data_IF_269581141479
#
_entry.id   IF_269581141479
#
_cell.length_a   1.000
_cell.length_b   1.000
_cell.length_c   1.000
_cell.angle_alpha   90.00
_cell.angle_beta   90.00
_cell.angle_gamma   90.00
#
_symmetry.space_group_name_H-M   'P 1'
#
loop_
_entity.id
_entity.type
_entity.pdbx_description
1 polymer ?
#
# COMPACT_ATOMS: atom_id res chain seq x y z
N UNK A 1 13.52 -31.33 12.17
CA UNK A 1 13.10 -30.30 11.05
C UNK A 1 11.63 -30.86 10.64
N UNK A 2 10.46 -30.12 10.44
CA UNK A 2 9.65 -30.63 9.76
C UNK A 2 9.86 -30.60 8.50
N UNK A 3 9.48 -31.95 8.23
CA UNK A 3 9.98 -31.75 6.32
C UNK A 3 8.53 -31.02 5.61
N UNK A 4 9.59 -30.26 4.95
CA UNK A 4 8.90 -29.03 4.28
C UNK A 4 7.53 -29.34 3.84
N UNK A 5 6.23 -29.18 4.42
CA UNK A 5 4.87 -29.82 3.99
C UNK A 5 4.87 -28.36 2.81
N UNK A 6 4.55 -28.84 1.73
CA UNK A 6 4.18 -28.32 0.45
C UNK A 6 2.98 -28.04 0.49
N UNK A 7 2.04 -29.17 1.05
CA UNK A 7 0.56 -29.04 0.77
C UNK A 7 0.15 -27.50 1.66
N UNK A 8 1.35 -27.50 2.55
CA UNK A 8 0.62 -25.94 3.88
C UNK A 8 1.26 -24.90 2.90
N UNK A 9 2.34 -25.12 2.56
CA UNK A 9 2.91 -23.63 1.41
C UNK A 9 1.74 -23.60 -0.02
N UNK A 10 0.88 -24.56 -0.48
CA UNK A 10 0.20 -24.33 -1.59
C UNK A 10 -1.45 -24.29 -1.15
N UNK A 11 -1.55 -24.27 0.27
CA UNK A 11 -2.81 -23.64 0.80
C UNK A 11 -2.81 -22.58 1.62
N UNK A 12 -1.55 -21.76 2.02
CA UNK A 12 -1.24 -20.59 2.49
C UNK A 12 -1.36 -19.97 1.09
N UNK A 13 -0.53 -19.77 0.25
CA UNK A 13 -1.00 -19.71 -1.03
C UNK A 13 -2.25 -19.11 -1.75
N UNK A 14 -2.64 -19.76 -1.80
CA UNK A 14 -4.45 -20.16 -2.04
C UNK A 14 -5.42 -19.34 -1.29
N UNK A 15 -5.03 -19.28 0.10
CA UNK A 15 -5.72 -18.33 0.97
C UNK A 15 -5.68 -16.67 0.80
N UNK A 16 -4.04 -16.59 0.22
CA UNK A 16 -3.72 -14.95 0.43
C UNK A 16 -4.12 -14.49 -0.85
N UNK A 17 -4.32 -15.67 -2.13
CA UNK A 17 -4.80 -15.30 -3.29
C UNK A 17 -6.22 -14.94 -3.62
N UNK A 18 -6.53 -15.45 -2.70
CA UNK A 18 -8.65 -15.45 -2.55
C UNK A 18 -8.55 -14.25 -1.63
N UNK A 19 -7.33 -13.58 -0.93
CA UNK A 19 -7.99 -12.74 -0.21
C UNK A 19 -7.92 -11.38 -1.06
N UNK A 20 -6.85 -11.39 -1.83
CA UNK A 20 -6.19 -10.38 -2.92
C UNK A 20 -7.53 -9.85 -3.65
N UNK A 21 -7.49 -11.21 -3.81
CA UNK A 21 -9.64 -11.01 -5.10
C UNK A 21 -10.93 -10.47 -4.65
N UNK A 22 -10.78 -10.96 -3.50
CA UNK A 22 -11.73 -10.25 -2.57
C UNK A 22 -11.85 -9.31 -2.47
N UNK A 23 -13.19 -8.74 -1.68
CA UNK A 23 -13.30 -7.14 -1.29
C UNK A 23 -13.14 -6.53 0.18
N UNK A 24 -12.26 -7.09 0.30
CA UNK A 24 -11.44 -6.81 2.02
C UNK A 24 -10.63 -5.61 1.69
N UNK A 25 -10.52 -4.74 2.67
CA UNK A 25 -9.32 -3.50 2.71
C UNK A 25 -8.30 -4.22 2.32
N UNK A 26 -6.99 -3.16 1.92
CA UNK A 26 -6.04 -3.47 2.22
C UNK A 26 -5.02 -3.74 3.37
N UNK A 27 -5.34 -3.04 4.20
CA UNK A 27 -4.91 -3.45 5.77
C UNK A 27 -5.09 -4.80 6.19
N UNK A 28 -6.36 -5.28 6.30
CA UNK A 28 -6.91 -6.76 6.24
C UNK A 28 -6.12 -7.82 5.12
N UNK A 29 -5.60 -7.53 4.22
CA UNK A 29 -5.51 -8.44 2.81
C UNK A 29 -3.97 -8.25 3.91
N UNK A 30 -2.89 -7.14 3.88
CA UNK A 30 -1.70 -6.81 4.63
C UNK A 30 -1.61 -7.76 5.87
N UNK A 31 -2.56 -7.84 6.75
CA UNK A 31 -2.38 -8.71 7.90
C UNK A 31 -2.62 -10.12 8.14
N UNK A 32 -3.73 -10.27 6.69
CA UNK A 32 -3.63 -12.27 6.74
C UNK A 32 -2.54 -12.54 6.51
N UNK A 33 -1.84 -11.78 5.19
CA UNK A 33 -0.78 -12.35 4.74
C UNK A 33 0.55 -12.50 5.87
N UNK A 34 0.91 -11.40 6.09
CA UNK A 34 1.96 -11.26 7.64
C UNK A 34 1.76 -12.93 8.37
N UNK A 35 0.15 -12.76 9.12
CA UNK A 35 -0.27 -14.12 9.98
C UNK A 35 0.03 -15.36 9.22
N UNK A 36 -0.69 -15.61 7.93
CA UNK A 36 -0.45 -17.15 7.00
C UNK A 36 0.71 -17.06 6.89
N UNK A 37 1.92 -15.99 6.83
CA UNK A 37 3.52 -16.05 6.52
C UNK A 37 4.08 -16.86 7.47
N UNK A 38 3.98 -16.24 8.94
CA UNK A 38 4.30 -16.11 10.25
C UNK A 38 4.15 -17.83 10.70
N UNK A 39 2.68 -18.09 10.84
CA UNK A 39 2.23 -19.69 11.11
C UNK A 39 2.55 -20.68 9.86
N UNK A 40 2.70 -20.72 8.52
CA UNK A 40 3.43 -21.58 8.04
C UNK A 40 5.06 -22.04 8.14
N UNK A 41 5.91 -20.84 8.42
CA UNK A 41 7.02 -20.47 8.63
C UNK A 41 7.57 -20.80 9.92
N UNK A 42 6.49 -21.05 11.16
CA UNK A 42 6.39 -21.05 12.50
C UNK A 42 7.41 -19.91 12.86
N UNK A 43 7.04 -18.66 12.52
CA UNK A 43 8.01 -17.56 12.45
C UNK A 43 7.81 -17.05 13.78
N UNK A 44 8.61 -15.72 14.45
CA UNK A 44 7.80 -15.45 15.44
C UNK A 44 7.69 -14.26 15.60
N UNK A 45 7.85 -13.09 13.95
CA UNK A 45 7.18 -11.89 13.20
C UNK A 45 8.00 -12.30 12.15
N UNK A 46 6.77 -11.79 11.14
CA UNK A 46 6.67 -11.31 10.29
C UNK A 46 5.98 -10.08 9.93
N UNK A 47 6.46 -9.20 8.76
CA UNK A 47 6.26 -7.67 8.73
C UNK A 47 6.47 -7.54 7.49
N UNK A 48 5.29 -6.26 7.05
CA UNK A 48 5.31 -5.49 5.61
C UNK A 48 6.05 -4.39 5.95
N UNK A 49 6.91 -4.21 4.90
CA UNK A 49 7.80 -2.14 5.15
C UNK A 49 7.01 -2.10 3.98
N UNK A 50 6.54 -0.93 3.65
CA UNK A 50 6.24 -0.55 2.59
C UNK A 50 7.18 1.04 2.31
N UNK A 51 7.34 0.92 0.98
CA UNK A 51 8.36 1.97 0.33
C UNK A 51 7.88 3.56 0.06
N UNK A 52 8.04 4.71 0.40
CA UNK A 52 7.82 5.67 0.01
C UNK A 52 8.67 6.37 -0.70
N UNK A 53 8.42 6.39 -2.25
CA UNK A 53 9.31 7.23 -3.02
C UNK A 53 9.69 8.55 -3.04
N UNK A 54 9.05 9.26 -2.59
CA UNK A 54 8.95 10.61 -2.35
C UNK A 54 10.13 11.13 -0.87
N UNK A 55 10.10 10.27 -0.02
CA UNK A 55 10.70 10.43 1.17
C UNK A 55 11.66 9.13 1.27
N UNK A 56 11.84 8.44 0.52
CA UNK A 56 13.31 7.36 0.22
C UNK A 56 12.97 6.72 1.48
N UNK A 57 11.88 6.11 2.06
CA UNK A 57 11.42 5.61 3.23
C UNK A 57 10.42 4.45 3.59
N UNK A 58 11.35 3.07 4.16
CA UNK A 58 10.03 2.56 4.20
C UNK A 58 9.75 2.64 6.02
N UNK A 59 8.24 2.74 5.89
CA UNK A 59 7.28 2.16 7.16
C UNK A 59 6.65 0.95 6.66
N UNK A 60 6.70 0.90 8.62
CA UNK A 60 5.83 -0.44 8.55
C UNK A 60 4.48 -0.63 8.25
N UNK A 61 4.11 -1.14 7.68
CA UNK A 61 2.33 -1.13 7.64
C UNK A 61 1.48 -2.26 7.91
N UNK A 62 2.23 -3.49 7.76
CA UNK A 62 1.38 -4.72 8.78
C UNK A 62 2.69 -5.30 9.49
N UNK A 63 2.07 -5.77 10.77
CA UNK A 63 2.75 -7.11 11.32
C UNK A 63 1.88 -7.46 12.09
N UNK A 64 1.85 -9.22 12.54
CA UNK A 64 1.33 -9.96 13.56
C UNK A 64 2.21 -9.71 15.11
N UNK A 65 3.30 -8.94 15.10
CA UNK A 65 3.74 -8.83 16.47
C UNK A 65 3.23 -8.10 17.62
N UNK A 66 3.00 -8.59 18.52
CA UNK A 66 2.21 -7.91 19.81
C UNK A 66 2.98 -7.01 20.61
N UNK A 67 4.12 -7.34 20.63
CA UNK A 67 5.51 -6.35 21.77
C UNK A 67 4.54 -4.51 21.24
N UNK A 68 4.33 -4.12 22.40
CA UNK A 68 4.58 -2.59 22.20
C UNK A 68 5.16 -1.80 21.47
N UNK A 69 6.85 -2.18 22.28
CA UNK A 69 8.32 -1.48 21.32
C UNK A 69 8.65 -2.04 19.73
N UNK A 70 7.99 -3.44 19.42
CA UNK A 70 7.51 -3.68 17.80
C UNK A 70 6.76 -3.14 17.04
N UNK A 71 5.43 -2.51 17.71
CA UNK A 71 4.29 -1.62 16.94
C UNK A 71 4.91 -0.17 17.14
N UNK A 72 6.13 0.46 17.84
CA UNK A 72 6.00 1.94 17.61
C UNK A 72 6.41 1.62 15.76
N UNK A 73 6.16 3.22 15.64
CA UNK A 73 6.45 3.59 14.13
C UNK A 73 7.74 4.33 14.45
N UNK A 74 8.35 3.45 12.87
CA UNK A 74 9.92 3.99 13.30
C UNK A 74 9.83 3.97 11.01
N UNK A 75 11.04 4.29 10.74
CA UNK A 75 11.45 4.49 9.27
C UNK A 75 12.88 4.09 9.41
N UNK A 76 12.90 3.12 7.85
CA UNK A 76 14.44 2.90 7.24
C UNK A 76 14.45 3.67 6.22
N UNK A 77 15.53 4.69 5.86
CA UNK A 77 15.86 4.66 4.77
C UNK A 77 16.46 4.08 4.10
N UNK A 78 16.08 3.94 2.47
CA UNK A 78 16.32 3.25 0.74
C UNK A 78 18.07 2.68 1.64
N UNK A 79 18.71 3.49 1.75
CA UNK A 79 20.42 3.09 1.91
C UNK A 79 20.57 2.43 3.47
N UNK A 80 19.57 2.05 4.40
CA UNK A 80 19.73 1.63 5.78
C UNK A 80 19.83 0.05 5.55
N UNK A 81 20.26 -0.34 6.49
CA UNK A 81 19.79 -1.49 7.05
C UNK A 81 19.41 -3.10 5.91
N UNK A 82 19.31 -3.91 6.35
CA UNK A 82 18.63 -4.46 5.32
C UNK A 82 17.51 -4.98 4.76
N UNK A 83 16.35 -4.21 5.23
CA UNK A 83 15.40 -3.73 4.23
C UNK A 83 15.65 -2.84 2.95
N UNK A 84 16.76 -1.83 3.03
CA UNK A 84 16.91 -1.19 2.39
C UNK A 84 18.12 -2.12 1.39
N UNK A 85 18.66 -2.37 1.94
CA UNK A 85 19.62 -3.80 1.61
C UNK A 85 18.60 -4.87 0.20
N UNK A 86 17.83 -5.54 0.64
CA UNK A 86 17.02 -5.99 -0.43
C UNK A 86 16.44 -5.42 -0.94
N UNK A 87 16.02 -4.01 -0.80
CA UNK A 87 14.96 -3.37 -1.89
C UNK A 87 15.92 -2.77 -2.95
N UNK A 88 17.37 -2.61 -2.60
CA UNK A 88 18.66 -1.78 -3.87
C UNK A 88 18.77 -3.38 -4.65
N UNK A 89 19.30 -4.47 -4.16
CA UNK A 89 20.37 -5.37 -4.62
C UNK A 89 18.51 -6.36 -5.73
N UNK A 90 17.41 -6.01 -5.22
CA UNK A 90 16.29 -7.09 -5.67
C UNK A 90 16.66 -8.02 -5.48
N UNK A 91 16.83 -8.60 -4.68
CA UNK A 91 17.26 -10.46 -3.90
C UNK A 91 17.17 -10.61 -2.64
N UNK A 92 16.30 -11.62 -2.40
CA UNK A 92 16.19 -12.41 -0.77
C UNK A 92 17.76 -11.93 -0.07
N UNK A 93 17.41 -11.35 1.22
CA UNK A 93 18.61 -11.16 1.59
C UNK A 93 18.49 -12.26 3.33
N UNK A 94 19.17 -13.25 3.32
CA UNK A 94 18.99 -14.00 4.54
C UNK A 94 19.70 -13.86 5.58
N UNK A 95 19.92 -13.80 6.73
CA UNK A 95 20.55 -13.86 8.11
C UNK A 95 20.36 -15.03 9.02
N UNK A 96 21.62 -15.51 8.85
CA UNK A 96 21.60 -16.68 9.89
C UNK A 96 21.74 -16.29 11.89
N UNK A 97 22.12 -14.93 11.77
CA UNK A 97 22.05 -14.62 13.13
C UNK A 97 22.34 -12.85 13.01
N UNK A 98 21.11 -12.21 13.38
CA UNK A 98 20.99 -10.89 13.20
C UNK A 98 21.77 -10.12 14.05
N UNK A 99 22.16 -10.83 15.76
CA UNK A 99 22.80 -10.07 16.06
C UNK A 99 24.43 -9.91 16.16
N UNK A 100 25.07 -11.29 15.46
CA UNK A 100 26.01 -11.13 14.63
C UNK A 100 26.41 -10.07 13.69
N UNK A 101 25.41 -10.09 12.36
CA UNK A 101 25.11 -9.43 11.56
C UNK A 101 25.90 -7.87 11.73
N UNK A 102 27.00 -7.06 10.96
CA UNK A 102 27.06 -5.67 11.10
C UNK A 102 25.78 -4.85 10.44
N UNK A 103 25.13 -5.85 9.08
CA UNK A 103 24.41 -4.75 8.57
C UNK A 103 22.90 -4.42 8.96
N UNK A 104 23.08 -5.38 10.16
CA UNK A 104 21.35 -5.29 10.71
C UNK A 104 21.71 -4.17 11.79
N UNK A 105 20.62 -2.97 11.61
CA UNK A 105 20.27 -1.89 12.70
C UNK A 105 20.04 -2.34 14.41
N UNK A 106 18.89 -2.82 13.94
CA UNK A 106 18.09 -2.93 14.87
C UNK A 106 18.10 -4.22 16.15
N UNK A 107 19.60 -4.64 16.76
CA UNK A 107 20.00 -4.91 17.75
C UNK A 107 19.17 -5.53 18.84
N UNK A 108 19.26 -3.97 19.53
CA UNK A 108 18.99 -4.17 20.49
C UNK A 108 17.02 -4.25 20.64
N UNK A 109 16.25 -4.05 19.56
CA UNK A 109 14.88 -4.81 19.53
C UNK A 109 15.08 -6.38 19.26
N UNK A 110 15.71 -6.72 18.41
CA UNK A 110 16.23 -7.95 18.32
C UNK A 110 16.21 -9.27 19.38
N UNK A 111 17.29 -8.65 20.15
CA UNK A 111 17.62 -9.07 21.38
C UNK A 111 16.83 -9.36 22.69
N UNK A 112 15.84 -7.84 22.74
CA UNK A 112 14.59 -8.27 23.57
C UNK A 112 13.34 -8.66 23.09
N UNK A 113 13.46 -8.77 21.53
CA UNK A 113 12.40 -9.82 20.92
C UNK A 113 12.39 -11.45 20.89
N UNK A 114 14.09 -11.67 21.38
CA UNK A 114 14.61 -12.85 21.16
C UNK A 114 14.84 -13.62 19.62
N UNK A 115 14.97 -12.45 18.41
CA UNK A 115 15.06 -13.04 17.20
C UNK A 115 16.89 -12.81 17.10
N UNK A 116 16.48 -14.51 16.22
CA UNK A 116 17.86 -14.89 16.00
C UNK A 116 18.64 -15.04 14.27
N UNK A 117 17.59 -15.79 13.06
CA UNK A 117 17.24 -15.49 11.70
C UNK A 117 16.53 -14.57 11.48
N UNK A 118 16.47 -14.48 9.69
CA UNK A 118 16.01 -13.57 9.14
C UNK A 118 16.26 -13.82 7.62
N UNK A 119 14.88 -13.57 7.06
CA UNK A 119 14.55 -13.54 5.74
C UNK A 119 14.08 -12.13 5.20
N UNK A 120 14.65 -11.47 4.70
CA UNK A 120 14.24 -9.96 3.87
C UNK A 120 13.57 -10.74 2.52
N UNK A 121 12.75 -10.12 2.34
CA UNK A 121 12.29 -10.24 0.63
C UNK A 121 11.70 -9.13 0.15
N UNK A 122 12.62 -8.84 -1.06
CA UNK A 122 11.63 -7.52 -1.78
C UNK A 122 10.52 -7.94 -2.39
N UNK A 123 9.36 -6.90 -2.57
CA UNK A 123 8.33 -7.26 -2.54
C UNK A 123 7.95 -6.16 -4.25
N UNK A 124 8.12 -6.88 -4.91
CA UNK A 124 8.20 -6.30 -6.09
C UNK A 124 7.01 -6.27 -7.30
N UNK A 125 6.56 -5.73 -8.21
CA UNK A 125 5.60 -5.61 -9.52
C UNK A 125 6.25 -5.03 -10.40
N UNK A 126 6.52 -6.07 -11.17
CA UNK A 126 7.84 -5.66 -12.48
C UNK A 126 9.02 -5.35 -12.36
N UNK A 127 9.60 -4.35 -12.37
CA UNK A 127 10.74 -3.92 -11.75
C UNK A 127 10.95 -3.03 -11.04
N UNK A 128 9.89 -2.50 -10.38
CA UNK A 128 9.66 -1.57 -9.00
C UNK A 128 9.42 -2.36 -8.26
N UNK A 129 10.23 -1.57 -6.69
CA UNK A 129 9.79 -2.46 -5.57
C UNK A 129 9.60 -1.48 -4.51
N UNK A 130 7.85 -2.26 -4.34
CA UNK A 130 6.93 -1.74 -3.40
C UNK A 130 6.97 -1.64 -1.81
N UNK A 131 8.27 -2.64 -1.58
CA UNK A 131 8.05 -2.80 -0.10
C UNK A 131 8.97 -3.97 0.19
N UNK A 132 9.52 -4.30 1.78
CA UNK A 132 9.97 -5.33 1.56
C UNK A 132 9.40 -6.14 2.56
N UNK A 133 9.09 -7.54 2.62
CA UNK A 133 8.68 -8.43 3.46
C UNK A 133 9.26 -8.61 4.29
N UNK A 134 9.20 -9.15 5.39
CA UNK A 134 10.35 -9.56 6.63
C UNK A 134 9.99 -10.80 7.35
N UNK A 135 10.80 -11.63 7.72
CA UNK A 135 10.35 -13.11 8.38
C UNK A 135 11.81 -12.97 9.79
N UNK A 136 11.24 -14.02 10.72
CA UNK A 136 12.14 -13.65 12.11
C UNK A 136 11.92 -14.47 13.26
N UNK A 137 12.78 -15.49 13.21
CA UNK A 137 13.04 -16.62 14.03
C UNK A 137 13.46 -16.57 15.27
N UNK A 138 13.08 -17.64 16.20
CA UNK A 138 13.82 -17.53 17.65
C UNK A 138 14.89 -18.98 17.98
N UNK A 139 15.41 -18.86 16.77
CA UNK A 139 16.24 -20.10 16.58
C UNK A 139 16.88 -20.09 15.67
N UNK A 140 18.00 -20.57 15.44
CA UNK A 140 18.77 -20.55 13.97
C UNK A 140 17.96 -21.55 12.93
N UNK A 141 17.74 -20.71 12.06
CA UNK A 141 17.45 -21.08 11.13
C UNK A 141 17.44 -20.99 9.30
N UNK A 142 18.05 -22.59 9.27
CA UNK A 142 18.75 -22.22 7.21
C UNK A 142 17.55 -22.33 6.27
N UNK A 143 17.08 -20.75 5.81
CA UNK A 143 15.98 -21.11 4.97
C UNK A 143 16.15 -21.65 3.99
N UNK A 144 15.88 -22.50 3.41
CA UNK A 144 16.08 -23.60 1.92
C UNK A 144 15.16 -22.88 0.65
N UNK A 145 15.62 -23.21 -0.16
CA UNK A 145 15.26 -22.67 -1.70
C UNK A 145 14.01 -22.73 -1.69
N UNK A 146 13.55 -23.77 -0.88
CA UNK A 146 11.32 -23.79 -0.87
C UNK A 146 11.19 -22.58 0.07
N UNK A 147 11.79 -22.11 1.12
CA UNK A 147 11.32 -21.94 1.59
C UNK A 147 11.55 -20.12 1.22
N UNK A 148 12.16 -19.68 0.56
CA UNK A 148 12.69 -18.43 -0.08
C UNK A 148 12.10 -18.58 -1.49
N UNK A 149 11.59 -19.69 -2.13
CA UNK A 149 10.65 -19.24 -3.14
C UNK A 149 9.23 -19.29 -3.07
N UNK A 150 9.04 -19.67 -1.60
CA UNK A 150 7.55 -19.54 -1.08
C UNK A 150 7.66 -18.06 -0.63
N UNK A 151 8.38 -17.49 0.09
CA UNK A 151 8.60 -16.12 0.81
C UNK A 151 8.51 -15.09 0.05
N UNK A 152 9.17 -15.65 -1.45
CA UNK A 152 9.00 -14.17 -2.48
C UNK A 152 7.90 -14.61 -3.11
N UNK A 153 7.70 -15.22 -3.79
CA UNK A 153 5.82 -15.45 -4.22
C UNK A 153 5.08 -15.00 -3.40
N UNK A 154 4.90 -14.41 -1.96
CA UNK A 154 4.01 -13.76 -1.07
C UNK A 154 4.53 -12.78 -0.96
N UNK A 155 5.83 -12.36 -0.94
CA UNK A 155 6.00 -11.17 -1.07
C UNK A 155 5.29 -10.29 -1.94
N UNK A 156 5.60 -11.08 -3.15
CA UNK A 156 5.08 -10.58 -4.48
C UNK A 156 3.73 -10.16 -5.03
N UNK A 157 3.11 -11.34 -4.34
CA UNK A 157 1.58 -10.83 -3.75
C UNK A 157 1.43 -9.67 -3.36
N UNK A 158 1.76 -9.59 -2.27
CA UNK A 158 1.15 -8.33 -0.89
C UNK A 158 1.56 -7.37 -2.32
N UNK A 159 3.11 -7.60 -2.75
CA UNK A 159 3.26 -5.90 -4.08
C UNK A 159 1.92 -5.83 -4.75
N UNK A 160 1.27 -6.56 -5.59
CA UNK A 160 0.25 -6.56 -6.04
C UNK A 160 -0.91 -6.32 -5.34
N UNK A 161 -1.08 -7.06 -4.71
CA UNK A 161 -2.36 -5.77 -3.51
C UNK A 161 -2.38 -4.76 -3.20
N UNK A 162 -1.20 -3.83 -2.99
CA UNK A 162 -0.72 -3.11 -3.13
C UNK A 162 -1.04 -1.87 -3.77
N UNK A 163 -0.31 -2.27 -4.50
CA UNK A 163 -0.08 -2.01 -6.62
C UNK A 163 -1.97 -1.40 -7.11
N UNK A 164 -2.76 -2.98 -6.46
CA UNK A 164 -4.21 -3.10 -7.02
C UNK A 164 -4.55 -1.82 -6.46
N UNK A 165 -4.98 -1.62 -5.26
CA UNK A 165 -5.18 -0.80 -4.29
C UNK A 165 -5.20 0.82 -4.86
N UNK A 166 -3.39 1.64 -5.14
CA UNK A 166 -3.28 2.47 -5.54
C UNK A 166 -3.59 2.73 -6.80
N UNK A 167 -3.59 2.10 -7.73
CA UNK A 167 -4.81 2.09 -8.54
C UNK A 167 -6.35 2.55 -9.21
N UNK A 168 -6.48 1.61 -7.90
CA UNK A 168 -7.92 1.79 -7.37
C UNK A 168 -8.37 3.71 -7.44
N UNK A 169 -7.57 3.33 -6.30
CA UNK A 169 -7.44 5.26 -5.52
C UNK A 169 -7.09 6.06 -6.99
N UNK A 170 -6.72 5.77 -7.74
CA UNK A 170 -5.89 6.87 -8.79
C UNK A 170 -6.79 7.05 -9.27
N UNK A 171 -7.50 6.01 -9.98
CA UNK A 171 -8.58 5.57 -10.90
C UNK A 171 -9.76 6.56 -10.23
N UNK A 172 -10.49 6.46 -9.20
CA UNK A 172 -10.85 7.17 -8.55
C UNK A 172 -11.29 8.47 -8.94
N UNK A 173 -9.91 9.25 -8.25
CA UNK A 173 -9.81 10.21 -8.00
C UNK A 173 -9.50 11.20 -9.81
N UNK A 174 -9.36 10.43 -10.57
CA UNK A 174 -9.13 10.90 -12.09
C UNK A 174 -10.52 10.69 -12.72
N UNK A 175 -11.91 9.99 -12.19
CA UNK A 175 -12.68 9.83 -12.66
C UNK A 175 -13.48 11.26 -11.78
N UNK A 176 -13.43 11.51 -10.57
CA UNK A 176 -14.07 12.67 -9.91
C UNK A 176 -13.66 13.79 -10.70
N UNK A 177 -12.42 13.82 -11.01
CA UNK A 177 -12.17 15.59 -11.77
C UNK A 177 -12.51 15.19 -12.59
N UNK A 178 -12.62 14.30 -13.60
CA UNK A 178 -13.14 14.17 -14.93
C UNK A 178 -14.97 14.57 -14.92
N UNK A 179 -15.30 14.17 -13.99
CA UNK A 179 -16.68 14.22 -13.55
C UNK A 179 -17.44 15.75 -13.00
N UNK A 180 -16.47 16.61 -12.58
CA UNK A 180 -16.03 17.79 -12.46
C UNK A 180 -16.12 18.69 -12.94
N UNK A 181 -15.26 18.60 -13.85
CA UNK A 181 -14.68 19.33 -14.99
C UNK A 181 -15.60 19.34 -16.20
N UNK A 182 -16.89 18.52 -16.40
CA UNK A 182 -17.91 18.28 -17.31
C UNK A 182 -19.36 18.78 -16.75
N UNK A 183 -19.20 18.47 -15.16
CA UNK A 183 -20.20 19.76 -14.63
C UNK A 183 -19.90 20.88 -15.08
N UNK A 184 -18.83 21.37 -14.76
CA UNK A 184 -18.45 23.04 -15.06
C UNK A 184 -18.78 23.10 -16.16
N UNK A 185 -18.42 22.94 -16.84
CA UNK A 185 -18.50 23.01 -18.44
C UNK A 185 -20.19 23.58 -18.97
N UNK A 186 -20.62 22.00 -18.28
CA UNK A 186 -22.20 21.93 -18.51
C UNK A 186 -22.94 23.56 -18.38
N UNK A 187 -22.50 23.85 -16.74
CA UNK A 187 -22.63 24.89 -16.28
C UNK A 187 -22.10 26.42 -16.97
N UNK A 188 -21.45 26.42 -17.63
CA UNK A 188 -20.38 27.32 -18.35
C UNK A 188 -21.51 27.44 -19.21
N UNK A 189 -21.68 26.76 -20.03
CA UNK A 189 -22.95 26.75 -21.23
C UNK A 189 -24.06 27.38 -20.96
N UNK A 190 -24.64 26.49 -19.73
CA UNK A 190 -25.89 27.61 -19.10
C UNK A 190 -25.75 29.11 -18.94
N UNK A 191 -24.72 29.32 -18.26
CA UNK A 191 -25.03 30.83 -17.69
C UNK A 191 -24.15 31.65 -18.76
N UNK A 192 -23.52 31.34 -19.78
CA UNK A 192 -23.46 32.05 -21.36
C UNK A 192 -24.89 32.19 -22.32
N UNK A 193 -25.73 31.11 -21.78
CA UNK A 193 -26.96 30.96 -23.14
C UNK A 193 -27.86 31.87 -22.28
N UNK A 194 -27.82 31.55 -20.96
CA UNK A 194 -29.25 32.59 -19.84
C UNK A 194 -28.63 34.18 -20.03
N UNK A 195 -27.52 34.45 -19.81
CA UNK A 195 -27.06 35.77 -19.27
C UNK A 195 -25.91 36.51 -20.56
N UNK A 196 -25.90 35.59 -21.31
CA UNK A 196 -25.57 36.26 -22.36
C UNK A 196 -23.41 36.92 -22.52
N UNK A 197 -23.09 35.91 -21.71
CA UNK A 197 -21.69 36.20 -21.12
C UNK A 197 -20.62 35.63 -21.76
N UNK A 198 -19.53 36.02 -21.68
CA UNK A 198 -18.18 35.17 -22.38
C UNK A 198 -17.94 33.47 -21.44
N UNK A 199 -17.08 32.66 -21.97
CA UNK A 199 -16.64 31.90 -21.65
C UNK A 199 -15.98 32.29 -20.00
N UNK A 200 -15.01 32.97 -20.37
CA UNK A 200 -14.50 33.48 -19.03
C UNK A 200 -15.14 34.32 -17.80
N UNK A 201 -16.04 34.91 -18.23
CA UNK A 201 -17.01 35.88 -17.34
C UNK A 201 -17.73 34.75 -16.77
N UNK A 202 -18.69 33.65 -17.35
CA UNK A 202 -19.01 32.48 -16.57
C UNK A 202 -18.40 31.59 -15.62
N UNK A 203 -17.06 31.45 -15.90
CA UNK A 203 -16.21 30.42 -15.19
C UNK A 203 -15.92 31.45 -13.99
N UNK A 204 -15.56 32.99 -14.10
CA UNK A 204 -15.13 33.48 -12.93
C UNK A 204 -16.47 33.88 -12.09
N UNK A 205 -18.02 33.80 -12.57
CA UNK A 205 -19.14 33.39 -11.48
C UNK A 205 -19.05 32.72 -11.44
N UNK A 206 -18.73 31.10 -11.46
CA UNK A 206 -18.73 29.79 -10.73
C UNK A 206 -17.38 29.42 -9.84
N UNK A 207 -16.28 30.45 -10.10
CA UNK A 207 -15.43 30.27 -9.31
C UNK A 207 -15.51 31.84 -7.69
N UNK A 208 -15.92 32.72 -8.54
CA UNK A 208 -16.58 33.70 -6.83
C UNK A 208 -17.50 32.63 -6.45
N UNK A 209 -18.66 32.23 -6.92
CA UNK A 209 -19.78 31.76 -5.93
C UNK A 209 -18.93 31.02 -5.18
N UNK A 210 -18.22 29.62 -5.58
CA UNK A 210 -17.64 28.82 -4.93
C UNK A 210 -16.34 29.22 -3.57
N UNK A 211 -15.58 30.11 -4.21
CA UNK A 211 -14.88 31.43 -3.09
C UNK A 211 -16.12 31.87 -1.63
N UNK A 212 -17.23 32.58 -2.22
CA UNK A 212 -18.41 33.40 -1.25
C UNK A 212 -19.03 32.68 -0.26
N UNK A 213 -19.11 31.18 -1.32
CA UNK A 213 -19.95 30.19 -0.40
C UNK A 213 -19.22 29.05 0.36
N UNK A 214 -17.74 29.13 0.15
CA UNK A 214 -16.89 27.63 0.60
C UNK A 214 -17.46 26.73 0.43
N UNK A 215 -17.83 26.51 -1.16
CA UNK A 215 -18.24 24.99 -1.62
C UNK A 215 -17.22 24.97 -2.78
N UNK A 216 -16.83 23.67 -3.21
CA UNK A 216 -16.22 23.31 -4.59
C UNK A 216 -16.94 23.67 -6.05
N UNK A 217 -16.08 23.97 -6.61
CA UNK A 217 -16.79 24.46 -8.14
C UNK A 217 -17.42 23.44 -8.81
N UNK A 218 -17.51 21.69 -8.36
CA UNK A 218 -18.35 21.08 -8.47
C UNK A 218 -19.83 21.67 -7.97
N UNK A 219 -19.98 21.34 -6.90
CA UNK A 219 -20.97 21.75 -6.10
C UNK A 219 -22.28 22.90 -6.81
N UNK A 220 -21.36 24.00 -7.03
CA UNK A 220 -22.04 25.02 -7.40
C UNK A 220 -22.12 24.92 -9.17
N UNK A 221 -21.57 24.40 -9.90
CA UNK A 221 -22.17 23.48 -11.13
C UNK A 221 -23.16 23.13 -10.94
N UNK A 222 -22.94 22.08 -10.17
CA UNK A 222 -24.04 21.29 -9.88
C UNK A 222 -25.84 22.09 -9.61
N UNK A 223 -25.57 22.98 -8.60
CA UNK A 223 -26.95 24.10 -8.19
C UNK A 223 -27.43 24.88 -9.76
N UNK A 224 -26.36 25.53 -10.11
CA UNK A 224 -26.80 25.92 -11.40
C UNK A 224 -27.37 24.84 -12.86
N UNK A 225 -26.99 23.54 -13.19
CA UNK A 225 -27.62 22.47 -13.65
C UNK A 225 -28.70 22.28 -13.12
N UNK A 226 -29.24 22.29 -12.17
CA UNK A 226 -30.40 21.66 -11.49
C UNK A 226 -31.52 22.63 -11.30
N UNK A 227 -31.20 23.76 -11.17
CA UNK A 227 -31.55 25.11 -11.55
C UNK A 227 -32.25 25.67 -12.99
N UNK A 228 -31.36 25.16 -13.22
CA UNK A 228 -31.67 25.45 -15.18
C UNK A 228 -32.89 23.90 -15.59
N UNK A 229 -32.88 22.71 -14.81
CA UNK A 229 -33.47 21.90 -15.13
C UNK A 229 -34.76 21.56 -14.99
N UNK A 230 -34.80 22.24 -13.60
CA UNK A 230 -36.16 22.73 -12.89
C UNK A 230 -37.02 23.94 -13.87
N UNK A 231 -36.45 24.57 -14.25
CA UNK A 231 -37.02 25.69 -15.02
C UNK A 231 -37.60 25.19 -16.23
N UNK A 232 -36.55 24.28 -16.81
CA UNK A 232 -37.29 23.80 -18.14
C UNK A 232 -38.26 22.44 -18.14
N UNK A 233 -38.57 22.35 -16.64
CA UNK A 233 -40.30 21.39 -16.50
C UNK A 233 -41.56 22.33 -16.57
N UNK A 234 -41.62 22.79 -17.48
CA UNK A 234 -42.62 23.82 -17.72
C UNK A 234 -43.62 23.47 -19.12
#
# INVERSE_FOLDING_TARGET
MPETNYEDYLKTLNKISGAITSDLFLEDILKLIVTLTANVMEAKICNVWFFNEKSQEFTIEATQAMSKEYLKKRTIKLTEGIVGLAAREKKPIIISDVLSDKRYKEKKLAKKEGLVSMASLPMMVKDKVIGVLNIYTTASYNFTKADINLLSTIANQAAVAIEKTELIIRTKIIQEELESRKKVEKAKGILMKEKGISEEEAFSLIRKSSMDKRISTKEIAEAIILSYEIRQIK
#
